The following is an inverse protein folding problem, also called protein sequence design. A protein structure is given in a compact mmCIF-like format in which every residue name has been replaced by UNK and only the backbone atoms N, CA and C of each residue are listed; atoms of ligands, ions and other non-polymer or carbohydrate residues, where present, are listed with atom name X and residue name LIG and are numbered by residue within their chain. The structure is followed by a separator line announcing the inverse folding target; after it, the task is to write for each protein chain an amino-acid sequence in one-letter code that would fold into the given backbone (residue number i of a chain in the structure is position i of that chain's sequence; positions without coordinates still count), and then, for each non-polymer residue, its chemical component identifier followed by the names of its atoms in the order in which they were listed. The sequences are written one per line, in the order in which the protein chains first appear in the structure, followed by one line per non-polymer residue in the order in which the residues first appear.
data_IF_961133757209
#
_entry.id   IF_961133757209
#
_cell.length_a   1.000
_cell.length_b   1.000
_cell.length_c   1.000
_cell.angle_alpha   90.00
_cell.angle_beta   90.00
_cell.angle_gamma   90.00
#
_symmetry.space_group_name_H-M   'P 1'
#
loop_
_entity.id
_entity.type
_entity.pdbx_description
1 polymer ?
#
# COMPACT_ATOMS: atom_id res chain seq x y z
N UNK A 1 18.11 -3.98 4.25
CA UNK A 1 18.90 -2.64 3.56
C UNK A 1 19.80 -2.04 5.11
N UNK A 2 19.17 -1.62 6.00
CA UNK A 2 19.62 -0.88 6.95
C UNK A 2 21.09 -1.55 7.29
N UNK A 3 21.14 -2.67 8.05
CA UNK A 3 22.78 -3.08 8.06
C UNK A 3 23.37 -3.29 6.96
N UNK A 4 22.87 -3.56 6.11
CA UNK A 4 23.90 -3.96 4.26
C UNK A 4 24.29 -3.17 3.64
N UNK A 5 22.91 -2.35 3.16
CA UNK A 5 23.39 -1.72 2.03
C UNK A 5 24.15 -0.29 3.00
N UNK A 6 24.16 0.14 3.92
CA UNK A 6 24.36 1.76 4.38
C UNK A 6 24.10 2.86 3.67
N UNK A 7 23.27 2.87 3.09
CA UNK A 7 22.14 3.75 1.89
C UNK A 7 21.27 4.05 2.43
N UNK A 8 21.09 5.80 2.48
CA UNK A 8 19.54 6.00 3.13
C UNK A 8 18.36 6.21 2.05
N UNK A 9 18.40 4.62 2.02
CA UNK A 9 17.06 4.22 1.16
C UNK A 9 16.28 3.38 2.52
N UNK A 10 15.09 3.67 2.80
CA UNK A 10 14.08 2.89 3.36
C UNK A 10 13.50 2.56 2.23
N UNK A 11 13.45 0.93 2.40
CA UNK A 11 12.63 -0.17 1.58
C UNK A 11 10.86 -0.11 2.20
N UNK A 12 9.61 0.28 1.96
CA UNK A 12 8.69 0.22 2.02
C UNK A 12 8.24 -1.43 1.73
N UNK A 13 7.09 -1.63 1.91
CA UNK A 13 6.22 -2.71 1.41
C UNK A 13 5.76 -1.77 0.31
N UNK A 14 5.73 -2.86 -1.12
CA UNK A 14 4.95 -2.39 -2.01
C UNK A 14 3.82 -2.83 -2.37
N UNK A 15 2.97 -1.35 -1.83
CA UNK A 15 1.30 -1.40 -2.18
C UNK A 15 0.81 -1.95 -3.36
N UNK A 16 1.36 -1.58 -4.12
CA UNK A 16 0.63 -1.75 -5.56
C UNK A 16 0.53 -3.28 -6.25
N UNK A 17 1.47 -4.31 -5.68
CA UNK A 17 1.46 -5.74 -5.94
C UNK A 17 -0.16 -6.40 -4.46
N UNK A 18 0.16 -5.92 -3.94
CA UNK A 18 -1.13 -6.49 -2.36
C UNK A 18 -2.50 -5.95 -3.22
N UNK A 19 -2.43 -4.74 -3.63
CA UNK A 19 -3.78 -4.24 -4.28
C UNK A 19 -3.83 -4.99 -5.89
N UNK A 20 -3.22 -4.98 -6.49
CA UNK A 20 -3.57 -6.57 -7.49
C UNK A 20 -3.93 -7.59 -6.87
N UNK A 21 -3.36 -8.32 -6.42
CA UNK A 21 -3.57 -9.09 -5.86
C UNK A 21 -5.04 -9.10 -5.28
N UNK A 22 -5.43 -8.61 -3.99
CA UNK A 22 -6.18 -8.39 -3.17
C UNK A 22 -7.61 -7.84 -4.01
N UNK A 23 -7.79 -6.91 -4.93
CA UNK A 23 -8.98 -6.35 -5.51
C UNK A 23 -9.27 -6.50 -7.04
N UNK A 24 -7.93 -6.62 -7.19
CA UNK A 24 -8.24 -6.86 -8.82
C UNK A 24 -8.04 -8.64 -9.27
N UNK A 25 -7.31 -9.55 -8.34
CA UNK A 25 -7.34 -10.92 -8.68
C UNK A 25 -8.26 -11.48 -7.84
N UNK A 26 -8.41 -11.10 -6.74
CA UNK A 26 -9.43 -11.62 -5.82
C UNK A 26 -10.61 -11.37 -5.66
N UNK A 27 -11.01 -9.85 -6.11
CA UNK A 27 -12.38 -9.09 -5.85
C UNK A 27 -12.85 -9.28 -7.54
N UNK A 28 -12.03 -8.82 -8.41
CA UNK A 28 -12.68 -8.67 -10.07
C UNK A 28 -12.58 -10.44 -10.93
N UNK A 29 -11.84 -11.07 -10.48
CA UNK A 29 -11.54 -12.26 -11.36
C UNK A 29 -11.66 -12.78 -10.82
N UNK A 30 -11.86 -13.16 -9.88
CA UNK A 30 -12.62 -14.37 -8.85
C UNK A 30 -11.25 -15.39 -8.20
N UNK A 31 -9.79 -14.91 -8.68
CA UNK A 31 -9.18 -15.72 -8.70
C UNK A 31 -9.01 -15.73 -7.19
N UNK A 32 -8.40 -17.26 -6.68
CA UNK A 32 -8.15 -17.51 -5.34
C UNK A 32 -6.98 -16.11 -4.93
N UNK A 33 -6.53 -16.01 -3.81
CA UNK A 33 -5.33 -14.85 -3.26
C UNK A 33 -4.18 -16.31 -3.32
N UNK A 34 -4.46 -17.28 -3.27
CA UNK A 34 -3.23 -18.38 -3.51
C UNK A 34 -2.47 -18.30 -4.44
N UNK A 35 -3.24 -18.33 -6.12
CA UNK A 35 -2.78 -18.50 -7.39
C UNK A 35 -2.60 -16.81 -7.39
N UNK A 36 -2.73 -15.89 -6.93
CA UNK A 36 -2.37 -14.55 -6.78
C UNK A 36 -0.87 -14.40 -5.90
N UNK A 37 -0.03 -14.89 -5.06
CA UNK A 37 0.84 -15.12 -4.69
C UNK A 37 1.72 -16.44 -5.15
N UNK A 38 1.27 -17.22 -6.16
CA UNK A 38 1.40 -18.00 -6.91
C UNK A 38 2.91 -16.93 -7.58
N UNK A 39 1.52 -15.98 -8.55
CA UNK A 39 2.10 -15.38 -9.69
C UNK A 39 3.09 -14.12 -9.25
N UNK A 40 2.37 -14.22 -7.95
CA UNK A 40 3.96 -13.27 -7.26
C UNK A 40 5.28 -13.32 -7.11
N UNK A 41 5.09 -14.96 -6.71
CA UNK A 41 6.52 -15.44 -6.60
C UNK A 41 7.11 -16.09 -7.87
N UNK A 42 6.50 -16.14 -8.96
CA UNK A 42 7.11 -16.39 -10.03
C UNK A 42 7.37 -15.08 -10.46
N UNK A 43 6.95 -14.02 -10.86
CA UNK A 43 7.51 -12.94 -11.02
C UNK A 43 8.20 -12.42 -10.66
N UNK A 44 8.97 -12.65 -9.19
CA UNK A 44 10.04 -12.06 -8.75
C UNK A 44 11.41 -13.15 -9.10
N UNK A 45 11.07 -13.98 -9.59
CA UNK A 45 12.01 -14.97 -9.56
C UNK A 45 12.17 -14.74 -11.22
N UNK A 46 11.49 -14.22 -12.08
CA UNK A 46 11.82 -14.02 -13.43
C UNK A 46 12.45 -12.83 -13.33
N UNK A 47 11.84 -11.73 -12.51
CA UNK A 47 13.11 -10.34 -12.02
C UNK A 47 14.29 -10.86 -11.56
N UNK A 48 14.48 -11.72 -10.91
CA UNK A 48 15.69 -11.70 -10.77
C UNK A 48 16.45 -12.76 -11.80
N UNK A 49 16.12 -13.43 -12.35
CA UNK A 49 16.76 -14.01 -14.06
C UNK A 49 16.51 -12.76 -14.45
N UNK A 50 15.99 -12.06 -14.88
CA UNK A 50 16.08 -10.86 -15.94
C UNK A 50 17.06 -9.79 -15.43
N UNK A 51 17.15 -9.31 -14.33
CA UNK A 51 18.28 -8.21 -13.57
C UNK A 51 19.92 -8.93 -14.13
N UNK A 52 19.61 -10.53 -13.62
CA UNK A 52 21.07 -11.04 -13.72
C UNK A 52 21.88 -10.70 -14.87
N UNK A 53 20.97 -11.38 -15.96
CA UNK A 53 21.27 -10.80 -17.47
C UNK A 53 21.05 -9.94 -18.05
N UNK A 54 20.60 -8.30 -17.35
CA UNK A 54 21.26 -7.20 -17.71
C UNK A 54 19.85 -5.77 -18.23
N UNK A 55 19.17 -7.20 -18.21
CA UNK A 55 17.51 -6.51 -19.16
C UNK A 55 16.54 -5.47 -19.01
N UNK A 56 17.48 -5.62 -17.03
CA UNK A 56 16.28 -4.48 -16.59
C UNK A 56 16.28 -2.82 -17.01
N UNK A 57 17.42 -2.33 -17.75
CA UNK A 57 17.38 -1.69 -18.33
C UNK A 57 16.83 -0.91 -19.83
N UNK A 58 16.42 -2.03 -21.04
CA UNK A 58 16.03 -2.00 -21.52
C UNK A 58 14.04 -2.14 -21.68
N UNK A 59 13.77 -2.19 -20.51
CA UNK A 59 12.41 -2.67 -19.97
C UNK A 59 11.92 -1.01 -19.80
N UNK A 60 12.93 -0.66 -18.76
CA UNK A 60 12.77 0.72 -18.15
C UNK A 60 12.97 1.86 -19.14
N UNK A 61 14.23 1.69 -20.26
CA UNK A 61 13.89 2.69 -21.02
C UNK A 61 12.57 2.79 -21.94
N UNK A 62 12.16 1.64 -22.28
CA UNK A 62 10.91 1.49 -23.16
C UNK A 62 9.59 2.43 -22.56
N UNK A 63 9.56 3.02 -21.20
CA UNK A 63 8.52 3.35 -20.80
C UNK A 63 9.16 4.99 -20.94
N UNK A 64 7.89 5.95 -21.38
CA UNK A 64 7.88 7.37 -21.45
C UNK A 64 8.21 8.07 -20.45
N UNK A 65 8.90 9.13 -20.03
CA UNK A 65 9.26 9.83 -18.58
C UNK A 65 7.50 10.50 -18.13
N UNK A 66 6.27 10.66 -19.20
CA UNK A 66 5.25 11.17 -18.99
C UNK A 66 4.61 9.95 -18.37
N UNK A 67 4.62 8.68 -18.98
CA UNK A 67 3.89 7.54 -17.76
C UNK A 67 4.47 7.66 -16.39
N UNK A 68 6.16 7.77 -16.30
CA UNK A 68 6.66 7.91 -14.94
C UNK A 68 5.76 8.56 -14.44
N UNK A 69 6.13 9.57 -14.15
CA UNK A 69 5.41 11.05 -13.76
C UNK A 69 3.63 11.04 -13.28
N UNK A 70 3.33 10.33 -14.14
CA UNK A 70 1.99 9.87 -14.18
C UNK A 70 1.64 9.02 -13.02
N UNK A 71 2.11 8.25 -12.76
CA UNK A 71 2.17 6.69 -11.94
C UNK A 71 2.67 7.37 -10.59
N UNK A 72 3.61 8.11 -10.30
CA UNK A 72 3.74 8.83 -9.25
C UNK A 72 3.09 9.41 -8.78
N UNK A 73 2.27 10.66 -9.74
CA UNK A 73 1.09 11.28 -9.22
C UNK A 73 -0.31 10.57 -8.71
N UNK A 74 -0.73 9.26 -9.87
CA UNK A 74 -1.55 8.40 -9.43
C UNK A 74 -1.36 7.48 -7.90
N UNK A 75 -0.20 7.08 -7.80
CA UNK A 75 0.20 6.04 -6.55
C UNK A 75 -0.02 7.51 -4.94
N UNK A 76 0.55 8.95 -5.40
CA UNK A 76 0.27 9.68 -4.48
C UNK A 76 -1.31 10.07 -4.26
N UNK A 77 -2.12 10.32 -5.44
CA UNK A 77 -3.44 10.62 -5.23
C UNK A 77 -4.54 9.37 -4.28
N UNK A 78 -4.00 8.21 -4.72
CA UNK A 78 -4.34 6.65 -4.28
C UNK A 78 -3.93 6.93 -2.70
N UNK A 79 -3.03 6.85 -2.58
CA UNK A 79 -2.73 6.85 -0.95
C UNK A 79 -3.45 8.10 -0.34
N UNK A 80 -3.61 9.06 -0.34
CA UNK A 80 -4.54 10.37 -0.23
C UNK A 80 -5.72 9.79 -0.36
N UNK A 81 -6.45 9.06 -1.24
CA UNK A 81 -7.92 8.90 -0.59
C UNK A 81 -7.92 7.96 -0.07
N UNK A 82 -7.27 6.76 -0.06
CA UNK A 82 -7.16 5.87 1.06
C UNK A 82 -7.20 6.70 2.85
N UNK A 83 -6.46 6.98 2.67
CA UNK A 83 -6.57 8.07 4.36
C UNK A 83 -7.66 8.94 4.58
N UNK A 84 -7.99 9.53 3.48
CA UNK A 84 -9.48 10.01 3.76
C UNK A 84 -10.78 8.81 3.90
N UNK A 85 -10.53 7.62 3.37
CA UNK A 85 -11.34 7.09 3.66
C UNK A 85 -12.03 6.16 5.11
N UNK A 86 -10.09 5.98 5.51
CA UNK A 86 -9.81 5.47 7.03
C UNK A 86 -10.02 6.41 7.89
N UNK A 87 -10.17 7.87 7.07
CA UNK A 87 -10.46 8.90 8.64
C UNK A 87 -12.23 9.18 8.20
N UNK A 88 -12.88 8.85 7.63
CA UNK A 88 -14.39 8.50 7.64
C UNK A 88 -15.06 10.16 7.14
N UNK A 89 -13.83 10.80 6.09
CA UNK A 89 -13.82 11.80 5.33
C UNK A 89 -14.63 11.32 4.08
N UNK A 90 -14.52 10.30 3.39
CA UNK A 90 -14.81 9.90 2.46
C UNK A 90 -16.09 8.06 2.68
N UNK A 91 -16.70 8.96 2.40
CA UNK A 91 -17.23 7.32 2.59
C UNK A 91 -17.59 7.12 0.79
N UNK A 92 -17.35 5.25 0.87
CA UNK A 92 -17.34 4.86 -0.59
C UNK A 92 -18.92 4.04 -0.34
N UNK A 93 -20.08 4.86 -1.22
CA UNK A 93 -21.17 3.95 -1.55
C UNK A 93 -21.28 2.81 -2.68
N UNK A 94 -21.52 1.81 -2.10
CA UNK A 94 -21.39 0.79 -3.10
C UNK A 94 -22.51 0.60 -3.67
N UNK A 95 -23.82 1.27 -3.87
CA UNK A 95 -24.96 1.13 -4.69
C UNK A 95 -24.48 2.52 -5.77
N UNK A 96 -23.93 3.44 -5.61
CA UNK A 96 -23.75 4.63 -6.74
C UNK A 96 -22.06 4.44 -7.33
N UNK A 97 -21.52 3.69 -6.90
CA UNK A 97 -19.87 3.91 -6.96
C UNK A 97 -19.07 4.91 -7.08
N UNK A 98 -20.12 5.68 -6.37
CA UNK A 98 -19.54 7.22 -5.97
C UNK A 98 -18.93 7.63 -4.45
N UNK A 99 -17.69 8.60 -4.65
CA UNK A 99 -17.24 8.79 -3.18
C UNK A 99 -18.51 9.61 -2.72
N UNK A 100 -18.93 9.61 -1.64
CA UNK A 100 -19.89 10.64 -0.55
C UNK A 100 -18.97 10.88 0.29
N UNK A 101 -19.64 12.45 0.44
CA UNK A 101 -18.86 13.20 1.89
C UNK A 101 -19.41 12.51 2.91
N UNK A 102 -18.19 11.91 3.98
CA UNK A 102 -19.14 11.78 5.04
C UNK A 102 -19.09 12.70 6.14
N UNK A 103 -19.15 12.32 7.72
CA UNK A 103 -19.59 13.18 8.53
C UNK A 103 -18.38 13.67 9.10
N UNK A 104 -18.45 15.01 9.02
CA UNK A 104 -16.99 15.76 9.25
C UNK A 104 -17.17 16.17 10.96
N UNK A 105 -18.52 16.04 11.52
CA UNK A 105 -18.29 16.08 13.15
C UNK A 105 -18.00 14.70 13.57
N UNK A 106 -17.79 13.80 12.73
CA UNK A 106 -16.94 12.27 13.27
C UNK A 106 -16.02 12.77 14.07
N UNK A 107 -15.60 11.88 15.28
CA UNK A 107 -14.10 12.04 16.30
C UNK A 107 -13.20 11.41 15.24
N UNK A 108 -13.51 10.37 14.19
CA UNK A 108 -12.42 10.05 13.36
C UNK A 108 -11.75 11.10 12.20
N UNK A 109 -12.79 11.83 11.62
CA UNK A 109 -12.84 12.98 10.67
C UNK A 109 -11.96 14.33 11.44
N UNK A 110 -12.16 14.76 12.57
CA UNK A 110 -11.60 15.88 13.17
C UNK A 110 -10.60 15.15 13.55
N UNK A 111 -10.05 13.98 14.29
CA UNK A 111 -8.22 14.10 14.58
C UNK A 111 -7.65 13.66 13.06
N UNK A 112 -8.13 13.07 12.17
CA UNK A 112 -7.60 13.45 10.70
C UNK A 112 -7.47 14.75 10.48
N UNK A 113 -8.29 15.56 10.61
CA UNK A 113 -8.17 16.92 9.94
C UNK A 113 -7.09 17.71 10.60
N UNK A 114 -7.60 17.53 12.15
CA UNK A 114 -6.16 18.52 13.21
C UNK A 114 -4.75 17.79 13.40
N UNK A 115 -4.85 16.28 12.64
CA UNK A 115 -3.44 15.72 12.65
C UNK A 115 -2.81 16.11 11.08
N UNK A 116 -3.63 16.39 10.25
CA UNK A 116 -3.28 16.86 9.43
C UNK A 116 -2.73 18.42 8.58
N UNK A 117 -3.46 19.20 9.53
CA UNK A 117 -3.39 20.54 10.02
C UNK A 117 -2.28 20.69 10.41
N UNK A 118 -2.20 20.09 11.84
CA UNK A 118 -0.31 19.96 12.77
C UNK A 118 0.38 19.67 11.53
N UNK A 119 0.80 18.70 10.76
CA UNK A 119 1.21 17.79 10.12
C UNK A 119 2.25 19.45 8.77
N UNK A 120 0.96 19.68 8.36
CA UNK A 120 1.81 20.87 7.56
C UNK A 120 2.09 21.93 8.16
N UNK A 121 1.61 22.89 9.49
CA UNK A 121 2.14 23.68 9.80
C UNK A 121 3.47 23.78 10.90
N UNK A 122 3.42 22.10 11.34
CA UNK A 122 5.02 21.79 11.60
C UNK A 122 6.01 21.47 10.04
N UNK A 123 5.80 21.03 9.08
CA UNK A 123 6.39 21.04 8.23
C UNK A 123 7.06 22.47 7.47
N UNK A 124 5.70 22.93 7.36
CA UNK A 124 5.86 24.33 6.67
C UNK A 124 6.94 25.01 8.53
N UNK A 125 7.28 24.92 9.22
CA UNK A 125 7.96 25.70 10.04
C UNK A 125 9.49 24.64 10.20
N UNK A 126 9.69 23.58 9.03
CA UNK A 126 10.91 22.71 8.51
C UNK A 126 11.51 22.20 9.82
N UNK A 127 10.53 22.09 10.93
CA UNK A 127 10.72 20.91 11.82
C UNK A 127 11.75 19.65 11.27
N UNK A 128 12.28 18.97 11.96
CA UNK A 128 13.07 17.84 11.83
C UNK A 128 12.46 17.07 12.41
N UNK A 129 10.91 15.70 11.49
CA UNK A 129 10.20 14.62 12.00
C UNK A 129 8.98 15.02 12.24
N UNK A 130 8.63 16.29 11.33
CA UNK A 130 7.37 17.20 11.76
C UNK A 130 6.21 16.09 11.33
N UNK A 131 5.82 15.14 10.73
CA UNK A 131 5.11 14.01 10.44
C UNK A 131 5.37 13.03 11.63
N UNK A 132 6.47 12.57 12.00
CA UNK A 132 6.33 11.81 13.70
C UNK A 132 5.30 12.63 14.07
N UNK A 133 5.90 14.03 14.45
CA UNK A 133 5.10 14.37 15.45
C UNK A 133 4.13 14.79 15.54
N UNK A 134 3.90 14.88 14.46
CA UNK A 134 1.68 15.21 14.08
C UNK A 134 1.44 13.43 14.22
N UNK A 135 1.60 12.97 13.77
CA UNK A 135 1.02 11.44 14.16
C UNK A 135 1.14 11.20 15.41
N UNK A 136 2.72 11.50 16.38
CA UNK A 136 2.39 11.09 17.93
C UNK A 136 0.72 12.10 18.16
N UNK A 137 0.94 13.31 18.55
CA UNK A 137 0.39 14.34 18.53
C UNK A 137 -1.58 13.74 18.08
N UNK A 138 -1.37 13.50 16.69
CA UNK A 138 -3.35 12.56 16.65
C UNK A 138 -3.29 11.65 17.37
N UNK A 139 -2.65 10.88 17.40
CA UNK A 139 -2.85 8.83 17.89
C UNK A 139 -3.31 9.95 19.80
N UNK A 140 -2.41 10.40 20.47
CA UNK A 140 -2.63 11.57 21.75
C UNK A 140 -3.73 11.85 22.01
N UNK A 141 -4.40 12.69 21.14
CA UNK A 141 -5.79 12.90 20.68
C UNK A 141 -6.94 12.31 20.12
N UNK A 142 -6.71 11.18 19.61
CA UNK A 142 -7.67 10.08 19.18
C UNK A 142 -7.81 9.06 20.47
N UNK A 143 -6.90 8.96 21.45
CA UNK A 143 -7.39 8.29 22.74
C UNK A 143 -8.83 9.01 23.19
N UNK A 144 -8.98 10.58 23.82
CA UNK A 144 -9.87 11.02 24.64
C UNK A 144 -11.05 10.50 23.68
N UNK A 145 -11.13 10.92 22.17
CA UNK A 145 -12.02 10.91 21.45
C UNK A 145 -12.44 9.36 21.08
N UNK A 146 -11.82 8.10 21.86
CA UNK A 146 -12.16 6.95 21.59
C UNK A 146 -12.24 6.36 20.24
N UNK A 147 -11.29 7.15 19.68
CA UNK A 147 -11.04 6.55 17.52
C UNK A 147 -9.96 5.93 17.80
N UNK A 148 -8.90 5.73 18.73
CA UNK A 148 -8.09 4.94 18.99
C UNK A 148 -7.90 4.61 20.00
N UNK A 149 -8.23 3.05 20.18
CA UNK A 149 -8.64 1.97 21.29
C UNK A 149 -7.05 1.75 21.57
N UNK A 150 -7.14 2.12 22.93
CA UNK A 150 -5.34 1.30 23.53
C UNK A 150 -5.11 -0.05 23.56
N UNK A 151 -3.89 -0.71 22.69
CA UNK A 151 -4.36 -2.03 22.66
C UNK A 151 -4.06 -2.44 24.36
N UNK A 152 -4.92 -3.81 24.14
CA UNK A 152 -4.89 -4.26 25.49
C UNK A 152 -3.62 -5.17 25.81
N UNK A 153 -2.91 -5.05 25.08
CA UNK A 153 -1.74 -6.33 25.18
C UNK A 153 -0.47 -5.16 25.07
N UNK A 154 0.39 -4.75 25.64
CA UNK A 154 1.53 -3.63 25.22
C UNK A 154 2.33 -4.62 24.14
N UNK A 155 2.46 -6.01 24.05
CA UNK A 155 3.23 -6.82 23.22
C UNK A 155 1.72 -8.01 22.58
N UNK A 156 1.98 -7.80 21.30
CA UNK A 156 0.95 -8.81 20.31
C UNK A 156 1.94 -9.81 19.70
N UNK A 157 1.89 -10.87 20.25
CA UNK A 157 2.47 -11.78 19.21
C UNK A 157 2.08 -11.96 17.84
N UNK A 158 3.20 -12.19 16.86
CA UNK A 158 2.65 -12.06 15.54
C UNK A 158 1.68 -13.00 15.22
N UNK A 159 0.19 -12.53 14.29
CA UNK A 159 -0.76 -13.61 14.39
C UNK A 159 0.21 -14.68 13.21
N UNK A 160 -0.12 -15.78 13.36
CA UNK A 160 0.05 -17.43 13.37
C UNK A 160 0.22 -16.92 11.74
N UNK A 161 1.75 -17.83 11.28
CA UNK A 161 1.59 -17.90 9.92
C UNK A 161 1.17 -19.13 9.32
N UNK A 162 0.69 -19.66 10.26
CA UNK A 162 0.05 -21.81 9.82
C UNK A 162 -1.26 -20.97 8.49
N UNK A 163 -1.62 -20.12 8.55
CA UNK A 163 -3.06 -20.10 7.42
C UNK A 163 -2.38 -19.11 6.40
N UNK A 164 -0.98 -19.06 5.71
CA UNK A 164 -0.56 -18.64 5.05
C UNK A 164 0.41 -19.28 4.54
N UNK A 165 1.53 -20.02 5.25
CA UNK A 165 2.30 -21.05 4.89
C UNK A 165 1.83 -22.27 4.17
N UNK A 166 2.28 -22.13 2.70
CA UNK A 166 2.20 -23.75 1.95
C UNK A 166 1.35 -23.17 1.19
N UNK A 167 -0.03 -22.28 1.20
CA UNK A 167 -1.15 -22.17 0.14
C UNK A 167 -0.87 -21.56 -0.84
N UNK A 168 0.64 -21.78 -1.56
CA UNK A 168 0.80 -21.07 -2.60
C UNK A 168 0.77 -21.56 -3.75
N UNK A 169 -0.45 -21.47 -4.74
CA UNK A 169 -0.53 -22.43 -5.78
C UNK A 169 0.10 -22.31 -6.91
N UNK A 170 1.22 -22.74 -7.02
CA UNK A 170 2.32 -22.43 -7.59
C UNK A 170 2.29 -23.16 -9.60
N UNK A 171 1.13 -23.75 -9.40
CA UNK A 171 1.33 -24.47 -10.73
C UNK A 171 -0.32 -23.82 -11.23
N UNK A 172 -0.94 -23.56 -11.10
CA UNK A 172 -2.10 -22.45 -11.34
C UNK A 172 -1.71 -21.16 -11.45
N UNK A 173 -0.60 -20.51 -11.13
CA UNK A 173 0.00 -19.49 -11.60
C UNK A 173 0.70 -19.81 -12.76
N UNK A 174 0.91 -20.86 -13.29
CA UNK A 174 1.19 -20.62 -14.45
C UNK A 174 0.61 -21.22 -16.21
N UNK A 175 -0.70 -20.71 -15.73
CA UNK A 175 -1.77 -21.06 -16.60
C UNK A 175 -1.82 -19.77 -17.69
N UNK A 176 -1.54 -19.83 -18.78
CA UNK A 176 -1.62 -19.13 -19.70
C UNK A 176 -2.81 -17.84 -20.02
N UNK A 177 -3.79 -18.50 -18.83
CA UNK A 177 -4.69 -16.99 -18.82
C UNK A 177 -4.11 -15.92 -17.85
N UNK A 178 -3.00 -16.42 -16.74
CA UNK A 178 -2.46 -15.45 -16.22
C UNK A 178 -0.98 -14.46 -16.67
N UNK A 179 -0.58 -15.43 -17.64
CA UNK A 179 0.82 -15.00 -17.96
C UNK A 179 0.57 -12.87 -18.47
N UNK A 180 -0.82 -12.42 -18.68
CA UNK A 180 -0.53 -10.90 -18.78
C UNK A 180 -0.62 -10.35 -17.16
N UNK A 181 -0.94 -10.90 -16.41
CA UNK A 181 -0.83 -10.07 -14.93
C UNK A 181 1.00 -10.70 -14.39
N UNK A 182 1.42 -11.75 -14.73
CA UNK A 182 2.92 -12.11 -14.26
C UNK A 182 3.48 -10.92 -15.32
N UNK A 183 3.71 -10.30 -16.35
CA UNK A 183 3.97 -9.13 -17.09
C UNK A 183 3.67 -7.72 -16.50
N UNK A 184 2.38 -7.59 -16.10
CA UNK A 184 1.97 -6.72 -14.87
C UNK A 184 3.17 -6.44 -14.05
N UNK A 185 3.12 -7.34 -13.18
CA UNK A 185 4.49 -7.53 -11.97
C UNK A 185 5.68 -7.47 -12.17
N UNK A 186 6.19 -7.71 -13.29
CA UNK A 186 7.47 -8.07 -14.06
C UNK A 186 7.80 -6.39 -13.93
N UNK A 187 6.54 -5.41 -13.81
CA UNK A 187 6.91 -3.49 -14.72
C UNK A 187 7.09 -3.10 -13.55
N UNK A 188 6.83 -3.79 -11.71
CA UNK A 188 6.23 -2.69 -10.73
C UNK A 188 7.36 -2.88 -9.75
#
# INVERSE_FOLDING_TARGET
MAFYANLPFIVGPGIGGSVLVGVTLAGSEGIGWQTGLGIACWSGILFFLLTRFGLREVVTRSVPQSIKLGLTASIGLFVAVLGFRNAGLVLANAKTNALMLGDFLAPGALVALCGLFLAIALQARKVPGAILWAILCATLVGIPFGVTKLPTHFIDAPHSLAPVLGQVDLLGALNIAFLPFLFVFFRI
#
